data_IF_340958932614
#
_entry.id   IF_340958932614
#
_cell.length_a   1.000
_cell.length_b   1.000
_cell.length_c   1.000
_cell.angle_alpha   90.00
_cell.angle_beta   90.00
_cell.angle_gamma   90.00
#
_symmetry.space_group_name_H-M   'P 1'
#
loop_
_entity.id
_entity.type
_entity.pdbx_description
1 polymer ?
#
# COMPACT_ATOMS: atom_id res chain seq x y z
N UNK A 1 -11.33 30.10 46.12
CA UNK A 1 -12.87 29.84 44.81
C UNK A 1 -12.77 28.66 44.04
N UNK A 2 -12.02 28.91 42.66
CA UNK A 2 -11.13 28.51 41.72
C UNK A 2 -10.89 27.18 42.00
N UNK A 3 -10.32 26.79 42.71
CA UNK A 3 -9.69 25.32 42.74
C UNK A 3 -10.82 24.34 43.38
N UNK A 4 -11.66 24.86 44.17
CA UNK A 4 -12.75 24.35 44.59
C UNK A 4 -13.92 23.55 43.45
N UNK A 5 -14.26 24.75 42.28
CA UNK A 5 -14.86 24.62 41.45
C UNK A 5 -14.06 23.25 40.10
N UNK A 6 -12.76 23.85 40.42
CA UNK A 6 -11.88 22.44 39.56
C UNK A 6 -12.24 21.23 39.74
N UNK A 7 -12.51 20.94 41.29
CA UNK A 7 -12.60 19.50 41.90
C UNK A 7 -13.92 18.96 41.67
N UNK A 8 -15.03 19.44 42.11
CA UNK A 8 -16.60 19.52 41.74
C UNK A 8 -16.63 18.80 40.41
N UNK A 9 -16.18 19.47 39.48
CA UNK A 9 -16.06 19.62 37.54
C UNK A 9 -15.16 18.35 37.85
N UNK A 10 -13.98 18.03 38.06
CA UNK A 10 -13.43 16.49 37.86
C UNK A 10 -14.57 15.63 38.29
N UNK A 11 -14.52 15.40 38.89
CA UNK A 11 -15.34 14.43 40.21
C UNK A 11 -17.03 13.82 39.53
N UNK A 12 -17.92 14.99 38.70
CA UNK A 12 -19.01 14.71 38.10
C UNK A 12 -18.51 14.36 36.97
N UNK A 13 -17.44 14.70 36.30
CA UNK A 13 -16.91 14.28 34.71
C UNK A 13 -16.25 12.93 34.40
N UNK A 14 -15.24 12.62 35.32
CA UNK A 14 -14.78 11.76 35.47
C UNK A 14 -15.40 10.44 35.43
N UNK A 15 -16.98 9.97 36.16
CA UNK A 15 -17.86 8.64 35.81
C UNK A 15 -18.11 8.74 34.69
N UNK A 16 -18.71 10.17 34.30
CA UNK A 16 -19.41 10.07 33.01
C UNK A 16 -18.55 9.94 31.64
N UNK A 17 -17.33 10.12 31.34
CA UNK A 17 -16.16 9.22 30.65
C UNK A 17 -16.04 7.96 30.79
N UNK A 18 -15.56 7.37 32.06
CA UNK A 18 -15.56 6.49 32.46
C UNK A 18 -16.90 5.48 32.10
N UNK A 19 -17.97 5.89 32.34
CA UNK A 19 -19.27 5.10 31.60
C UNK A 19 -19.24 4.86 30.65
N UNK A 20 -19.19 6.25 29.86
CA UNK A 20 -19.13 6.21 28.08
C UNK A 20 -17.81 4.97 27.57
N UNK A 21 -16.89 5.33 28.24
CA UNK A 21 -15.94 4.23 28.12
C UNK A 21 -15.90 2.63 28.04
N UNK A 22 -16.76 2.29 29.15
CA UNK A 22 -17.35 1.16 29.25
C UNK A 22 -18.88 0.42 28.55
N UNK A 23 -19.58 1.36 28.55
CA UNK A 23 -20.47 0.86 27.57
C UNK A 23 -20.42 0.88 26.23
N UNK A 24 -19.31 1.72 25.68
CA UNK A 24 -18.59 1.26 23.78
C UNK A 24 -17.89 0.44 24.10
N UNK A 25 -17.16 -0.04 24.82
CA UNK A 25 -16.57 -1.90 25.00
C UNK A 25 -17.42 -2.46 24.78
N UNK A 26 -18.53 -2.67 25.84
CA UNK A 26 -19.78 -3.71 26.06
C UNK A 26 -20.61 -3.80 24.40
N UNK A 27 -20.62 -2.67 23.63
CA UNK A 27 -21.59 -2.81 22.45
C UNK A 27 -20.22 -3.10 21.74
N UNK A 28 -19.44 -3.59 21.68
CA UNK A 28 -18.12 -4.21 20.58
C UNK A 28 -17.48 -3.46 19.86
N UNK A 29 -17.10 -1.83 20.50
CA UNK A 29 -16.35 -0.87 20.06
C UNK A 29 -14.88 -1.42 20.35
N UNK A 30 -13.96 -1.45 19.69
CA UNK A 30 -12.52 -1.42 19.88
C UNK A 30 -11.95 -0.12 20.32
N UNK A 31 -11.62 0.17 21.12
CA UNK A 31 -10.75 1.43 22.14
C UNK A 31 -9.71 1.47 22.02
N UNK A 32 -9.12 1.65 20.85
CA UNK A 32 -7.16 1.63 21.26
C UNK A 32 -6.83 2.76 20.02
N UNK A 33 -5.15 3.13 20.59
CA UNK A 33 -4.80 3.94 19.77
C UNK A 33 -4.00 3.55 18.71
N UNK A 34 -3.78 1.91 19.58
CA UNK A 34 -2.94 1.00 18.61
C UNK A 34 -3.36 0.65 17.68
N UNK A 35 -3.24 0.88 16.23
CA UNK A 35 -3.51 0.68 14.78
C UNK A 35 -3.19 -0.91 14.27
N UNK A 36 -1.82 -0.84 15.14
CA UNK A 36 -1.07 -2.52 14.31
C UNK A 36 -1.76 -3.52 15.60
N UNK A 37 -2.03 -3.79 16.54
CA UNK A 37 -2.72 -4.08 17.60
C UNK A 37 -4.04 -4.62 17.04
N UNK A 38 -4.45 -3.56 16.57
CA UNK A 38 -5.78 -3.59 16.21
C UNK A 38 -6.03 -4.35 15.14
N UNK A 39 -4.67 -4.11 13.49
CA UNK A 39 -5.04 -4.86 12.51
C UNK A 39 -4.33 -6.36 12.78
N UNK A 40 -3.71 -6.79 13.88
CA UNK A 40 -3.20 -8.23 14.03
C UNK A 40 -4.17 -9.09 14.71
N UNK A 41 -5.17 -8.15 15.79
CA UNK A 41 -6.48 -8.59 16.56
C UNK A 41 -7.43 -8.71 15.34
N UNK A 42 -7.44 -8.40 14.37
CA UNK A 42 -8.87 -8.35 13.16
C UNK A 42 -8.38 -9.34 12.24
N UNK A 43 -6.91 -10.05 11.93
CA UNK A 43 -6.37 -10.95 11.09
C UNK A 43 -6.12 -12.04 11.76
N UNK A 44 -6.34 -12.28 13.53
CA UNK A 44 -6.00 -13.20 13.97
C UNK A 44 -7.83 -13.83 14.28
N UNK A 45 -8.66 -13.00 14.84
CA UNK A 45 -10.11 -13.11 14.33
C UNK A 45 -10.68 -13.53 12.92
N UNK A 46 -9.87 -13.36 12.16
CA UNK A 46 -10.57 -13.63 10.66
C UNK A 46 -11.41 -12.60 10.11
N UNK A 47 -11.37 -11.31 10.54
CA UNK A 47 -12.47 -10.67 10.34
C UNK A 47 -11.99 -9.78 9.21
N UNK A 48 -12.85 -8.81 8.20
CA UNK A 48 -12.89 -8.41 7.16
C UNK A 48 -11.97 -6.63 7.67
N UNK A 49 -11.21 -5.90 6.39
CA UNK A 49 -10.55 -4.99 7.10
C UNK A 49 -11.54 -4.02 6.67
N UNK A 50 -12.71 -4.07 6.68
CA UNK A 50 -13.68 -2.76 7.23
C UNK A 50 -14.08 -2.54 8.43
N UNK A 51 -13.64 -3.79 9.51
CA UNK A 51 -13.58 -3.50 11.18
C UNK A 51 -12.58 -2.45 11.21
N UNK A 52 -11.62 -2.23 10.93
CA UNK A 52 -10.47 -1.08 11.18
C UNK A 52 -11.05 0.24 11.13
N UNK A 53 -12.42 0.58 10.47
CA UNK A 53 -13.30 1.80 10.41
C UNK A 53 -13.90 1.93 11.49
N UNK A 54 -14.47 0.29 12.40
CA UNK A 54 -15.31 0.59 13.68
C UNK A 54 -13.91 1.11 14.77
N UNK A 55 -13.05 1.55 14.49
CA UNK A 55 -12.50 2.00 15.80
C UNK A 55 -12.53 3.07 16.28
N UNK A 56 -13.28 3.37 17.56
CA UNK A 56 -13.78 4.49 18.12
C UNK A 56 -12.77 4.59 19.50
N UNK A 57 -12.00 6.31 19.38
CA UNK A 57 -11.26 6.57 20.73
C UNK A 57 -11.64 8.27 21.29
N UNK A 58 -11.40 8.37 22.61
CA UNK A 58 -11.45 9.90 22.72
C UNK A 58 -10.60 10.78 22.14
N UNK A 59 -10.54 11.93 21.37
CA UNK A 59 -9.57 12.47 20.49
C UNK A 59 -8.59 12.75 22.02
N UNK A 60 -7.94 12.46 21.36
CA UNK A 60 -6.32 13.03 21.91
C UNK A 60 -6.21 14.07 21.85
N UNK A 61 -6.04 15.15 21.87
CA UNK A 61 -5.26 16.60 22.19
C UNK A 61 -4.11 16.48 21.42
N UNK A 62 -3.16 15.80 22.05
CA UNK A 62 -2.00 15.52 21.25
C UNK A 62 -1.83 14.02 21.06
N UNK A 63 -2.57 13.55 20.72
CA UNK A 63 -2.62 12.49 19.61
C UNK A 63 -2.75 12.32 17.79
N UNK A 64 -2.76 11.11 17.08
CA UNK A 64 -3.44 10.61 16.67
C UNK A 64 -4.94 11.00 16.23
N UNK A 65 -5.39 11.36 14.83
CA UNK A 65 -6.91 11.43 14.48
C UNK A 65 -7.00 10.21 14.73
N UNK A 66 -8.28 9.80 14.53
CA UNK A 66 -9.21 8.54 14.88
C UNK A 66 -9.07 8.32 13.22
N UNK A 67 -9.10 8.98 12.17
CA UNK A 67 -8.94 8.88 10.56
C UNK A 67 -7.44 8.22 10.75
N UNK A 68 -6.36 9.23 11.22
CA UNK A 68 -5.04 8.11 10.80
C UNK A 68 -4.78 6.75 11.39
N UNK A 69 -5.47 6.35 12.19
CA UNK A 69 -5.27 5.34 12.73
C UNK A 69 -6.10 4.24 12.27
N UNK A 70 -7.33 4.33 11.92
CA UNK A 70 -8.03 3.65 11.05
C UNK A 70 -7.61 3.13 9.59
N UNK A 71 -6.91 4.59 9.02
CA UNK A 71 -6.14 4.47 7.86
C UNK A 71 -4.34 3.10 8.04
N UNK A 72 -3.61 3.53 9.47
CA UNK A 72 -2.39 2.82 9.82
C UNK A 72 -2.99 1.18 10.02
N UNK A 73 -4.38 0.68 10.39
CA UNK A 73 -5.13 -0.25 10.40
C UNK A 73 -5.24 -1.09 9.40
N UNK A 74 -6.04 -0.50 8.52
CA UNK A 74 -6.41 -1.20 7.00
C UNK A 74 -4.80 -1.24 6.82
N UNK A 75 -3.45 -0.21 6.29
CA UNK A 75 -2.61 -0.66 5.84
C UNK A 75 -1.34 -1.40 6.82
N UNK A 76 -1.55 -2.27 7.70
CA UNK A 76 -0.93 -3.10 8.21
C UNK A 76 -1.67 -4.59 8.05
N UNK A 77 -3.32 -4.36 8.60
CA UNK A 77 -3.97 -5.46 7.97
C UNK A 77 -3.59 -5.45 6.51
N UNK A 78 -3.35 -4.94 5.48
CA UNK A 78 -2.91 -5.13 3.96
C UNK A 78 -1.66 -5.79 3.92
N UNK A 79 -0.73 -5.40 4.56
CA UNK A 79 0.89 -6.18 4.90
C UNK A 79 0.79 -7.18 5.36
N UNK A 80 0.19 -7.85 7.07
CA UNK A 80 0.01 -8.69 7.06
C UNK A 80 -0.58 -10.02 6.60
N UNK A 81 -2.04 -9.52 5.80
CA UNK A 81 -2.07 -10.65 5.39
C UNK A 81 -1.86 -10.80 3.44
N UNK A 82 -0.48 -10.13 3.21
CA UNK A 82 -0.48 -9.62 1.79
C UNK A 82 -1.33 -9.71 0.95
N UNK A 83 -2.57 -8.71 1.38
CA UNK A 83 -3.75 -8.36 0.35
C UNK A 83 -4.00 -7.18 0.36
N UNK A 84 -3.59 -6.86 -1.30
CA UNK A 84 -3.54 -5.72 -1.86
C UNK A 84 -4.88 -5.21 -2.15
N UNK A 85 -5.91 -6.43 -1.91
CA UNK A 85 -7.15 -5.56 -2.03
C UNK A 85 -7.55 -4.57 -1.07
N UNK A 86 -7.16 -5.07 0.24
CA UNK A 86 -7.75 -3.94 1.05
C UNK A 86 -7.12 -2.53 1.10
N UNK A 87 -6.43 -2.18 -0.15
CA UNK A 87 -5.97 -1.02 0.32
C UNK A 87 -6.38 -0.22 -0.45
N UNK A 88 -7.80 -0.59 -1.30
CA UNK A 88 -8.71 -0.22 -2.23
C UNK A 88 -9.50 1.13 -1.07
N UNK A 89 -9.53 0.64 0.21
CA UNK A 89 -10.48 1.39 1.31
C UNK A 89 -9.64 2.54 1.54
N UNK A 90 -8.15 3.05 1.04
CA UNK A 90 -7.21 4.09 1.30
C UNK A 90 -6.95 4.63 0.25
N UNK A 91 -7.65 4.60 -1.06
CA UNK A 91 -7.96 5.09 -2.57
C UNK A 91 -8.64 5.94 -2.08
N UNK A 92 -8.83 7.27 -2.85
CA UNK A 92 -7.34 7.38 -3.93
C UNK A 92 -6.64 8.20 -3.25
N UNK A 93 -5.79 8.03 -2.37
CA UNK A 93 -4.77 8.57 -1.51
C UNK A 93 -2.88 7.82 -1.93
N UNK A 94 -2.12 8.80 -1.77
CA UNK A 94 -0.83 8.35 -2.22
C UNK A 94 -0.16 7.08 -0.85
N UNK A 95 -1.21 7.48 0.25
CA UNK A 95 -1.14 6.41 1.75
C UNK A 95 -1.61 4.97 0.60
N UNK A 96 -2.53 4.80 0.18
CA UNK A 96 -3.01 3.88 -0.51
C UNK A 96 -2.54 3.12 -1.71
N UNK A 97 -1.38 4.26 -2.31
CA UNK A 97 -0.30 3.58 -3.14
C UNK A 97 0.58 3.05 -2.40
N UNK A 98 0.95 3.63 -1.48
CA UNK A 98 1.73 3.01 -0.46
C UNK A 98 1.49 1.84 0.31
N UNK A 99 0.45 1.76 0.56
CA UNK A 99 -0.45 0.25 1.28
C UNK A 99 -0.16 -1.15 -0.08
N UNK A 100 -0.40 -0.77 -1.15
CA UNK A 100 -0.50 -1.69 -2.12
C UNK A 100 0.88 -2.35 -2.53
N UNK A 101 2.48 -1.60 -2.13
CA UNK A 101 3.57 -1.95 -2.31
C UNK A 101 3.94 -2.41 -1.11
N UNK A 102 3.63 -2.02 0.09
CA UNK A 102 3.72 -3.19 0.96
C UNK A 102 3.15 -4.26 1.43
N UNK A 103 1.71 -4.67 0.87
CA UNK A 103 1.43 -5.53 1.03
C UNK A 103 1.41 -6.27 -0.68
N UNK A 104 1.97 -5.97 -1.29
CA UNK A 104 3.32 -7.16 -2.65
C UNK A 104 3.95 -7.31 -2.62
N UNK A 105 4.64 -8.67 -2.89
CA UNK A 105 6.91 -9.11 -2.92
C UNK A 105 6.75 -8.00 -3.11
N UNK A 106 8.07 -7.56 -3.13
CA UNK A 106 9.11 -6.87 -3.53
C UNK A 106 9.44 -6.95 -4.90
N UNK A 107 9.71 -6.29 -5.83
CA UNK A 107 9.99 -6.51 -6.94
C UNK A 107 11.71 -6.67 -7.41
N UNK A 108 12.16 -7.56 -8.25
CA UNK A 108 12.92 -7.81 -8.93
C UNK A 108 13.95 -6.97 -9.45
N UNK A 109 13.46 -6.07 -9.96
CA UNK A 109 13.81 -4.53 -10.88
C UNK A 109 13.16 -3.58 -10.00
N UNK A 110 14.10 -2.70 -9.74
CA UNK A 110 13.83 -1.63 -8.89
C UNK A 110 13.74 -0.35 -10.19
N UNK A 111 12.81 0.43 -10.02
CA UNK A 111 13.05 1.56 -10.83
C UNK A 111 13.18 2.80 -10.00
N UNK A 112 13.96 3.99 -10.16
CA UNK A 112 14.38 5.02 -9.09
C UNK A 112 13.92 6.41 -10.21
N UNK A 113 13.60 7.36 -9.34
CA UNK A 113 13.40 9.17 -10.35
C UNK A 113 14.63 9.48 -11.37
N UNK A 114 15.11 9.09 -11.25
CA UNK A 114 16.72 9.65 -11.65
C UNK A 114 16.75 8.94 -13.01
N UNK A 115 15.71 7.77 -13.37
CA UNK A 115 15.47 6.94 -14.60
C UNK A 115 17.06 5.95 -14.31
N UNK A 116 17.36 5.48 -12.90
CA UNK A 116 18.27 4.32 -12.99
C UNK A 116 17.32 3.00 -12.44
N UNK A 117 17.57 2.12 -13.42
CA UNK A 117 16.98 0.44 -12.61
C UNK A 117 18.16 -0.02 -12.01
N UNK A 118 17.70 -0.93 -10.94
CA UNK A 118 18.58 -1.69 -9.91
C UNK A 118 18.33 -3.17 -9.91
N UNK A 119 18.94 -4.14 -10.05
CA UNK A 119 17.93 -5.39 -9.86
C UNK A 119 18.78 -6.17 -8.51
N UNK A 120 17.62 -6.10 -8.10
CA UNK A 120 17.92 -7.06 -6.15
C UNK A 120 18.77 -7.96 -6.47
N UNK A 121 19.47 -8.42 -5.39
CA UNK A 121 20.14 -9.89 -5.42
C UNK A 121 21.52 -9.92 -6.16
N UNK A 122 21.60 -9.47 -7.19
CA UNK A 122 23.15 -9.19 -7.85
C UNK A 122 24.19 -7.79 -8.25
N UNK A 123 23.81 -7.28 -7.06
CA UNK A 123 24.30 -5.73 -7.12
C UNK A 123 24.37 -4.95 -8.80
N UNK A 124 23.88 -5.27 -9.37
CA UNK A 124 24.22 -3.91 -10.56
C UNK A 124 22.83 -2.78 -10.80
N UNK A 125 23.32 -1.62 -11.50
CA UNK A 125 22.75 -0.70 -11.68
C UNK A 125 22.83 -0.40 -12.86
N UNK A 126 21.79 0.09 -13.74
CA UNK A 126 22.10 1.07 -15.31
C UNK A 126 21.18 2.40 -14.98
N UNK A 127 21.41 3.09 -16.19
CA UNK A 127 20.39 4.19 -16.00
C UNK A 127 19.78 3.61 -17.73
N UNK A 128 18.84 3.98 -17.70
CA UNK A 128 18.09 4.08 -18.93
C UNK A 128 18.68 4.36 -20.05
N UNK A 129 19.26 4.72 -20.53
CA UNK A 129 20.33 5.14 -21.33
C UNK A 129 21.28 4.43 -21.59
N UNK A 130 21.79 3.51 -20.73
CA UNK A 130 22.65 2.45 -21.11
C UNK A 130 21.91 1.01 -20.56
N UNK A 131 20.65 1.04 -20.97
CA UNK A 131 19.77 0.34 -21.11
C UNK A 131 19.93 0.38 -22.56
N UNK A 132 19.05 1.10 -23.30
CA UNK A 132 19.10 0.88 -24.63
C UNK A 132 20.93 0.48 -25.53
N UNK A 133 21.84 0.30 -24.89
CA UNK A 133 23.35 0.23 -25.22
C UNK A 133 23.06 -1.13 -25.51
N UNK A 134 23.36 -2.34 -26.41
CA UNK A 134 24.04 -3.53 -26.10
C UNK A 134 24.96 -3.59 -25.64
N UNK A 135 24.61 -4.34 -24.66
CA UNK A 135 25.86 -4.54 -23.53
C UNK A 135 26.09 -5.94 -22.80
N UNK A 136 26.78 -6.71 -23.65
CA UNK A 136 27.26 -8.17 -23.89
C UNK A 136 28.11 -8.77 -22.32
N UNK A 137 27.87 -7.80 -21.39
CA UNK A 137 28.71 -8.49 -19.87
C UNK A 137 27.42 -7.72 -19.08
N UNK A 138 26.63 -7.49 -19.47
CA UNK A 138 25.08 -7.49 -18.74
C UNK A 138 24.62 -8.90 -18.09
N UNK A 139 24.52 -9.03 -17.11
CA UNK A 139 23.76 -10.30 -16.77
C UNK A 139 22.80 -10.47 -17.46
N UNK A 140 21.77 -11.71 -17.85
CA UNK A 140 20.63 -11.83 -18.39
C UNK A 140 18.89 -11.05 -17.58
N UNK A 141 19.34 -11.43 -15.80
CA UNK A 141 18.63 -10.92 -15.37
C UNK A 141 18.50 -8.72 -15.59
N UNK A 142 19.50 -8.35 -15.86
CA UNK A 142 20.01 -7.20 -16.01
C UNK A 142 19.22 -6.83 -17.18
N UNK A 143 19.52 -7.20 -18.09
CA UNK A 143 18.70 -7.16 -19.78
C UNK A 143 17.31 -7.28 -19.43
N UNK A 144 16.61 -8.28 -18.91
CA UNK A 144 15.03 -8.06 -18.61
C UNK A 144 14.97 -7.05 -17.95
N UNK A 145 15.51 -6.64 -16.30
CA UNK A 145 15.13 -5.35 -15.46
C UNK A 145 15.49 -3.95 -16.86
N UNK A 146 16.35 -3.80 -17.64
CA UNK A 146 16.54 -3.27 -18.61
C UNK A 146 15.14 -2.99 -19.40
N UNK A 147 14.69 -3.71 -19.98
CA UNK A 147 13.37 -4.37 -20.69
C UNK A 147 12.34 -3.78 -20.35
N UNK A 148 12.22 -4.11 -18.60
CA UNK A 148 11.03 -3.23 -18.16
C UNK A 148 11.11 -1.62 -17.75
N UNK A 149 12.11 -1.73 -17.63
CA UNK A 149 12.35 -0.29 -17.49
C UNK A 149 12.27 0.65 -18.58
N UNK A 150 12.52 -0.10 -19.79
CA UNK A 150 12.24 0.67 -20.87
C UNK A 150 10.47 0.64 -21.11
N UNK A 151 10.05 -0.28 -20.74
CA UNK A 151 8.40 -0.07 -20.82
C UNK A 151 7.68 1.25 -19.78
N UNK A 152 8.41 1.31 -18.72
CA UNK A 152 8.37 1.78 -17.94
C UNK A 152 8.50 3.13 -17.57
N UNK A 153 9.83 3.81 -18.60
CA UNK A 153 10.59 5.31 -18.87
C UNK A 153 9.95 5.71 -20.07
N UNK A 154 10.04 4.93 -21.39
CA UNK A 154 9.93 5.15 -22.53
C UNK A 154 8.47 4.96 -23.28
N UNK A 155 8.01 6.31 -23.73
CA UNK A 155 6.29 6.09 -24.25
C UNK A 155 6.25 4.76 -25.08
N UNK A 156 6.76 4.88 -25.90
CA UNK A 156 6.77 3.75 -27.14
C UNK A 156 7.21 2.39 -26.66
N UNK A 157 7.62 1.84 -26.04
CA UNK A 157 7.56 0.53 -25.44
C UNK A 157 6.70 0.44 -24.88
N UNK A 158 5.61 -0.83 -24.68
CA UNK A 158 4.43 -1.23 -24.49
C UNK A 158 4.23 -2.99 -24.91
N UNK A 159 5.75 -3.82 -25.05
CA UNK A 159 5.86 -5.07 -24.69
C UNK A 159 6.54 -6.34 -24.21
N UNK A 160 5.91 -6.72 -23.51
CA UNK A 160 6.48 -7.64 -21.96
C UNK A 160 6.54 -9.39 -23.04
N UNK A 161 6.18 -9.17 -24.44
CA UNK A 161 6.31 -10.73 -24.54
C UNK A 161 7.48 -11.38 -24.98
N UNK A 162 8.62 -10.72 -24.86
CA UNK A 162 9.89 -11.02 -24.94
C UNK A 162 10.48 -11.98 -23.63
N UNK A 163 9.75 -11.53 -22.70
CA UNK A 163 10.24 -12.06 -20.90
C UNK A 163 9.81 -13.66 -20.69
N UNK A 164 10.33 -14.73 -21.06
CA UNK A 164 10.38 -15.76 -20.99
C UNK A 164 10.43 -16.47 -19.64
N UNK A 165 10.80 -15.66 -18.34
CA UNK A 165 11.13 -15.80 -16.60
C UNK A 165 9.37 -15.14 -16.42
N UNK A 166 9.09 -16.01 -16.13
CA UNK A 166 7.32 -15.79 -15.15
C UNK A 166 6.88 -14.50 -14.48
N UNK A 167 8.14 -14.08 -13.58
CA UNK A 167 8.36 -13.57 -11.96
C UNK A 167 8.25 -12.18 -12.76
N UNK A 168 9.74 -12.11 -13.81
CA UNK A 168 9.96 -10.84 -14.39
C UNK A 168 8.65 -10.38 -15.85
N UNK A 169 8.05 -11.79 -16.01
CA UNK A 169 6.73 -11.53 -17.05
C UNK A 169 5.88 -10.43 -16.55
N UNK A 170 5.13 -10.96 -15.12
CA UNK A 170 4.28 -10.43 -14.30
C UNK A 170 4.85 -9.07 -13.75
N UNK A 171 6.19 -8.85 -13.14
CA UNK A 171 6.68 -7.54 -12.95
C UNK A 171 6.53 -6.27 -13.96
N UNK A 172 7.18 -7.09 -15.36
CA UNK A 172 6.68 -6.23 -16.81
C UNK A 172 4.79 -5.45 -17.14
N UNK A 173 4.30 -7.01 -16.74
CA UNK A 173 3.08 -6.50 -17.08
C UNK A 173 2.48 -5.97 -15.76
N UNK A 174 2.60 -5.94 -14.79
CA UNK A 174 2.30 -5.05 -13.81
C UNK A 174 2.48 -3.62 -14.34
N UNK A 175 3.49 -3.33 -14.80
CA UNK A 175 4.36 -2.00 -15.15
C UNK A 175 3.78 -1.66 -16.11
N UNK A 176 3.27 -2.05 -17.14
CA UNK A 176 2.61 -1.88 -18.39
C UNK A 176 1.12 -1.31 -18.28
N UNK A 177 0.75 -2.65 -17.41
CA UNK A 177 -0.48 -1.80 -16.81
C UNK A 177 -0.64 -0.75 -16.20
N UNK A 178 -0.05 -0.37 -15.23
CA UNK A 178 -0.06 0.98 -14.47
C UNK A 178 0.43 1.93 -15.34
N UNK A 179 1.35 2.19 -16.23
CA UNK A 179 2.10 3.00 -17.20
C UNK A 179 0.03 3.64 -18.33
N UNK A 180 -0.47 2.62 -18.95
CA UNK A 180 -1.52 2.22 -19.97
C UNK A 180 -2.78 2.91 -18.69
N UNK A 181 -2.56 2.52 -17.44
CA UNK A 181 -3.54 2.59 -16.40
C UNK A 181 -5.07 1.50 -17.00
N UNK A 182 -4.44 0.33 -17.41
CA UNK A 182 -5.22 -0.83 -17.89
C UNK A 182 -5.21 -1.86 -17.25
N UNK A 183 -6.23 -1.80 -16.62
CA UNK A 183 -6.70 -3.28 -15.30
C UNK A 183 -6.84 -4.71 -15.87
N UNK A 184 -7.25 -4.72 -17.38
CA UNK A 184 -7.43 -5.82 -18.63
C UNK A 184 -6.08 -6.50 -18.39
N UNK A 185 -4.92 -5.87 -18.50
CA UNK A 185 -3.80 -6.11 -18.94
C UNK A 185 -3.39 -7.22 -17.64
N UNK A 186 -3.85 -6.57 -16.62
CA UNK A 186 -3.45 -7.06 -15.33
C UNK A 186 -3.65 -8.77 -15.74
N UNK A 187 -4.44 -9.34 -16.05
CA UNK A 187 -5.21 -10.83 -16.19
C UNK A 187 -4.09 -11.28 -16.90
N UNK A 188 -3.04 -11.46 -17.37
CA UNK A 188 -1.91 -12.07 -17.94
C UNK A 188 -0.88 -12.12 -16.67
N UNK A 189 -1.18 -11.53 -15.41
CA UNK A 189 -0.16 -11.66 -14.35
C UNK A 189 -0.43 -13.12 -13.61
N UNK A 190 0.19 -14.25 -13.59
CA UNK A 190 -0.03 -15.57 -12.71
C UNK A 190 -0.23 -15.33 -11.31
N UNK A 191 0.58 -14.58 -10.62
CA UNK A 191 0.93 -14.13 -9.17
C UNK A 191 -0.66 -13.69 -8.40
N UNK A 192 -1.89 -13.96 -7.88
CA UNK A 192 -2.83 -13.45 -7.47
C UNK A 192 -2.43 -12.66 -6.72
N UNK A 193 -1.37 -12.27 -5.71
CA UNK A 193 -1.66 -11.42 -5.24
C UNK A 193 -1.02 -10.09 -5.73
N UNK A 194 0.22 -10.60 -7.11
CA UNK A 194 0.09 -9.15 -8.04
C UNK A 194 -0.54 -8.82 -8.74
N UNK A 195 -1.88 -9.71 -9.06
CA UNK A 195 -2.68 -9.00 -10.26
C UNK A 195 -3.64 -8.80 -9.46
N UNK A 196 -4.26 -8.88 -7.86
CA UNK A 196 -4.86 -8.19 -7.44
C UNK A 196 -4.05 -6.81 -6.73
N UNK A 197 -2.52 -6.54 -6.83
CA UNK A 197 -2.21 -5.24 -6.95
C UNK A 197 -2.44 -4.51 -7.99
N UNK A 198 -1.94 -5.13 -9.04
CA UNK A 198 -1.92 -4.56 -10.36
C UNK A 198 -3.53 -4.17 -10.96
N UNK A 199 -4.44 -4.99 -10.46
CA UNK A 199 -6.04 -4.13 -10.67
C UNK A 199 -6.14 -3.28 -9.93
N UNK A 200 -5.95 -3.28 -8.33
CA UNK A 200 -6.19 -1.85 -7.64
C UNK A 200 -5.55 -1.01 -7.94
N UNK A 201 -4.08 -0.97 -8.33
CA UNK A 201 -3.07 0.40 -8.98
C UNK A 201 -3.60 0.68 -10.27
N UNK A 202 -4.21 -0.04 -10.76
CA UNK A 202 -4.30 0.35 -12.74
C UNK A 202 -5.60 0.54 -12.61
N UNK A 203 -6.54 0.15 -11.72
CA UNK A 203 -7.89 1.00 -11.33
C UNK A 203 -7.85 2.40 -10.84
N UNK A 204 -7.07 2.52 -9.69
CA UNK A 204 -7.19 3.64 -9.61
C UNK A 204 -6.60 5.06 -10.49
N UNK A 205 -5.77 4.21 -11.01
CA UNK A 205 -5.05 4.89 -12.05
C UNK A 205 -5.57 5.94 -13.27
N UNK A 206 -6.39 4.77 -13.38
CA UNK A 206 -7.78 5.21 -14.53
C UNK A 206 -8.48 6.27 -13.88
N UNK A 207 -9.27 5.70 -12.87
CA UNK A 207 -10.23 6.78 -12.01
C UNK A 207 -9.89 8.22 -11.81
N UNK A 208 -8.77 7.97 -11.42
CA UNK A 208 -7.91 9.30 -10.89
C UNK A 208 -6.76 9.54 -11.38
N UNK A 209 -6.78 10.15 -12.68
CA UNK A 209 -5.44 10.96 -13.26
C UNK A 209 -3.90 11.45 -12.83
N UNK A 210 -4.32 12.03 -11.48
CA UNK A 210 -3.45 12.73 -11.05
C UNK A 210 -2.46 11.99 -10.32
N UNK A 211 -3.01 11.26 -9.78
CA UNK A 211 -1.86 10.08 -9.35
C UNK A 211 -0.71 9.40 -10.12
N UNK A 212 -0.89 9.84 -11.77
CA UNK A 212 0.53 9.25 -12.54
C UNK A 212 1.20 10.02 -12.11
N UNK A 213 1.38 11.90 -11.45
CA UNK A 213 2.56 12.20 -11.76
C UNK A 213 3.65 12.34 -10.71
N UNK A 214 3.82 11.27 -10.09
CA UNK A 214 4.70 10.96 -8.71
C UNK A 214 5.48 10.12 -9.61
#
# INVERSE_FOLDING_TARGET
MESFIFTIYIILTTPLVLLGNGALWVIGYNITNDAKGAAEQIVEEQKEPEECYDIRFFTNVFGPTVDSVRRTCVYEYAKLTSDPSACELLMPSAYGLSCIGAASPSPRCSMEFDRSVRWNNHGGEATIEECQKENLTRPDIGNICCHIASVYFLENVNDCTSIENAELFDECTLTLANKLADPEICQAITSEVLKAACIVRSTALRKYPQLRRR
#
